data_IF_690241280715
#
_entry.id   IF_690241280715
#
_cell.length_a   1.000
_cell.length_b   1.000
_cell.length_c   1.000
_cell.angle_alpha   90.00
_cell.angle_beta   90.00
_cell.angle_gamma   90.00
#
_symmetry.space_group_name_H-M   'P 1'
#
loop_
_entity.id
_entity.type
_entity.pdbx_description
1 polymer ?
#
# COMPACT_ATOMS: atom_id res chain seq x y z
N UNK A 1 -13.98 -0.67 9.69
CA UNK A 1 -14.65 0.05 11.36
C UNK A 1 -15.31 1.10 10.15
N UNK A 2 -16.83 1.33 10.41
CA UNK A 2 -17.53 2.50 9.22
C UNK A 2 -17.28 3.92 10.13
N UNK A 3 -16.72 4.92 9.38
CA UNK A 3 -16.41 5.91 10.14
C UNK A 3 -17.12 7.12 10.75
N UNK A 4 -18.15 6.97 10.04
CA UNK A 4 -19.56 7.55 10.03
C UNK A 4 -18.74 9.34 10.91
N UNK A 5 -19.69 9.76 11.93
CA UNK A 5 -19.47 10.93 12.16
C UNK A 5 -17.69 10.82 13.46
N UNK A 6 -17.38 10.01 13.80
CA UNK A 6 -16.57 9.87 14.39
C UNK A 6 -15.23 11.11 14.09
N UNK A 7 -14.60 11.38 14.77
CA UNK A 7 -13.32 12.46 14.76
C UNK A 7 -11.96 11.45 15.13
N UNK A 8 -11.13 11.86 13.74
CA UNK A 8 -9.52 11.32 13.32
C UNK A 8 -8.69 11.13 14.70
N UNK A 9 -9.03 11.39 15.71
CA UNK A 9 -8.70 11.47 16.87
C UNK A 9 -8.93 10.45 17.98
N UNK A 10 -10.17 10.33 17.64
CA UNK A 10 -10.89 9.39 18.91
C UNK A 10 -10.65 7.91 17.86
N UNK A 11 -10.89 8.10 16.83
CA UNK A 11 -10.40 6.45 16.04
C UNK A 11 -9.11 6.23 16.49
N UNK A 12 -8.23 7.33 16.18
CA UNK A 12 -6.71 6.69 16.58
C UNK A 12 -6.84 6.11 18.19
N UNK A 13 -7.22 6.88 18.88
CA UNK A 13 -7.02 6.71 20.56
C UNK A 13 -7.76 5.26 20.94
N UNK A 14 -9.32 4.82 20.03
CA UNK A 14 -9.74 3.57 20.03
C UNK A 14 -8.77 3.04 19.32
N UNK A 15 -8.20 2.92 18.61
CA UNK A 15 -7.01 1.84 17.96
C UNK A 15 -6.35 1.46 18.25
N UNK A 16 -5.72 2.73 19.11
CA UNK A 16 -4.35 2.53 20.08
C UNK A 16 -5.22 1.39 21.67
N UNK A 17 -5.78 1.86 21.90
CA UNK A 17 -6.62 0.89 23.15
C UNK A 17 -6.74 -0.37 22.99
N UNK A 18 -6.95 -0.35 21.64
CA UNK A 18 -7.35 -2.22 21.25
C UNK A 18 -6.12 -2.97 20.50
N UNK A 19 -4.51 -2.12 20.86
CA UNK A 19 -3.28 -2.91 20.44
C UNK A 19 -3.64 -2.98 18.93
N UNK A 20 -4.32 -2.33 18.20
CA UNK A 20 -4.10 -2.17 16.03
C UNK A 20 -2.64 -1.35 16.43
N UNK A 21 -1.79 -2.17 15.40
CA UNK A 21 -0.78 -1.36 14.85
C UNK A 21 -1.06 -1.16 13.79
N UNK A 22 -1.32 -0.69 13.09
CA UNK A 22 -1.93 -0.03 11.57
C UNK A 22 -3.44 0.65 11.16
N UNK A 23 -3.67 1.63 10.93
CA UNK A 23 -4.84 2.76 10.20
C UNK A 23 -4.52 3.07 8.98
N UNK A 24 -5.56 2.16 8.34
CA UNK A 24 -5.58 3.09 6.24
C UNK A 24 -6.54 3.59 6.79
N UNK A 25 -6.51 5.00 6.06
CA UNK A 25 -7.44 5.79 5.62
C UNK A 25 -7.73 5.71 4.08
N UNK A 26 -8.47 5.64 3.49
CA UNK A 26 -8.57 5.30 2.16
C UNK A 26 -9.75 7.49 1.86
N UNK A 27 -9.26 7.84 1.12
CA UNK A 27 -10.30 9.47 0.32
C UNK A 27 -10.25 8.70 -0.86
N UNK A 28 -11.59 9.53 -1.55
CA UNK A 28 -12.34 9.07 -2.54
C UNK A 28 -12.29 10.92 -3.35
N UNK A 29 -12.68 10.39 -4.52
CA UNK A 29 -13.27 11.97 -5.33
C UNK A 29 -14.63 11.05 -6.05
N UNK A 30 -15.55 11.32 -6.49
CA UNK A 30 -16.74 11.29 -6.76
C UNK A 30 -16.60 9.46 -7.06
N UNK A 31 -16.89 9.07 -5.91
CA UNK A 31 -16.81 7.18 -5.66
C UNK A 31 -15.63 6.79 -6.72
N UNK A 32 -14.40 7.18 -7.07
CA UNK A 32 -13.58 6.72 -7.53
C UNK A 32 -12.19 6.99 -6.07
N UNK A 33 -11.49 6.13 -5.76
CA UNK A 33 -10.30 6.14 -5.09
C UNK A 33 -8.95 6.77 -4.91
N UNK A 34 -8.48 8.25 -4.72
CA UNK A 34 -7.87 9.01 -4.89
C UNK A 34 -6.54 9.39 -3.83
N UNK A 35 -6.85 8.52 -2.69
CA UNK A 35 -5.55 8.82 -1.25
C UNK A 35 -5.81 7.68 -0.86
N UNK A 36 -4.41 7.41 -0.33
CA UNK A 36 -3.93 5.85 0.62
C UNK A 36 -3.13 6.61 1.61
N UNK A 37 -4.06 6.65 2.99
CA UNK A 37 -2.86 6.85 4.32
C UNK A 37 -2.39 6.00 4.96
N UNK A 38 -1.52 5.28 5.06
CA UNK A 38 -0.71 4.32 6.35
C UNK A 38 -0.11 4.80 7.47
N UNK A 39 -1.12 4.83 8.42
CA UNK A 39 -0.49 4.98 10.06
C UNK A 39 -0.33 4.33 10.72
N UNK A 40 1.12 3.96 11.46
CA UNK A 40 1.70 2.86 12.26
C UNK A 40 1.36 3.54 13.37
N UNK A 41 0.78 2.70 14.28
CA UNK A 41 0.85 2.35 16.01
C UNK A 41 1.36 1.91 16.53
N UNK A 42 1.59 2.37 17.83
CA UNK A 42 0.74 3.59 18.82
C UNK A 42 1.45 5.20 18.11
N UNK A 43 2.58 5.04 17.83
CA UNK A 43 3.68 6.26 17.67
C UNK A 43 4.65 6.32 16.26
N UNK A 44 4.08 5.32 15.44
CA UNK A 44 4.96 5.07 14.23
C UNK A 44 4.49 6.50 12.80
N UNK A 45 5.43 6.28 12.10
CA UNK A 45 5.13 7.03 10.87
C UNK A 45 3.90 6.97 10.15
N UNK A 46 3.39 8.34 9.38
CA UNK A 46 2.03 8.03 8.57
C UNK A 46 3.21 8.23 7.12
N UNK A 47 2.36 7.61 6.25
CA UNK A 47 2.94 7.55 5.02
C UNK A 47 1.56 8.07 4.03
N UNK A 48 1.38 9.07 3.03
CA UNK A 48 0.73 9.69 2.61
C UNK A 48 1.06 9.45 0.83
N UNK A 49 -0.27 8.98 0.37
CA UNK A 49 -0.13 8.45 -1.10
C UNK A 49 -1.24 8.42 -2.00
N UNK A 50 -1.34 9.33 -2.73
CA UNK A 50 -1.94 9.39 -3.91
C UNK A 50 -2.31 7.99 -4.71
N UNK A 51 -2.91 8.40 -5.27
CA UNK A 51 -3.48 6.34 -5.97
C UNK A 51 -4.03 6.91 -6.76
N UNK A 52 -3.57 6.01 -8.09
CA UNK A 52 -3.58 6.20 -9.72
C UNK A 52 -4.22 5.21 -10.67
N UNK A 53 -5.04 5.13 -11.36
CA UNK A 53 -5.13 3.99 -12.47
C UNK A 53 -6.08 2.69 -11.41
N UNK A 54 -6.83 3.71 -10.69
CA UNK A 54 -7.50 2.43 -10.10
C UNK A 54 -8.73 1.73 -10.84
N UNK A 55 -8.45 0.21 -10.37
CA UNK A 55 -9.83 -0.71 -11.35
C UNK A 55 -9.78 -1.38 -9.93
N UNK A 56 -11.10 -1.10 -9.74
CA UNK A 56 -11.42 -2.02 -8.53
C UNK A 56 -11.64 -3.24 -8.85
N UNK A 57 -11.74 -4.59 -7.71
CA UNK A 57 -12.13 -5.59 -7.78
C UNK A 57 -13.33 -6.10 -8.42
N UNK A 58 -14.66 -5.10 -7.90
CA UNK A 58 -16.09 -5.36 -8.72
C UNK A 58 -15.74 -4.74 -10.21
N UNK A 59 -14.78 -4.25 -10.55
CA UNK A 59 -15.04 -3.54 -12.19
C UNK A 59 -13.98 -4.69 -13.04
N UNK A 60 -13.55 -5.98 -12.20
CA UNK A 60 -12.89 -6.62 -13.60
C UNK A 60 -13.81 -7.74 -13.81
N UNK A 61 -13.60 -7.85 -15.45
CA UNK A 61 -14.67 -8.80 -16.37
C UNK A 61 -14.62 -9.89 -15.89
N UNK A 62 -13.99 -10.83 -15.25
CA UNK A 62 -13.62 -12.01 -14.85
C UNK A 62 -14.10 -12.32 -13.61
N UNK A 63 -15.53 -11.25 -12.98
CA UNK A 63 -15.58 -11.14 -11.46
C UNK A 63 -16.52 -13.10 -11.51
N UNK A 64 -17.02 -13.23 -12.42
CA UNK A 64 -17.52 -14.47 -12.38
C UNK A 64 -16.37 -16.19 -11.75
N UNK A 65 -15.48 -15.86 -12.88
CA UNK A 65 -14.25 -16.74 -12.85
C UNK A 65 -13.30 -17.08 -11.55
N UNK A 66 -13.61 -15.64 -11.07
CA UNK A 66 -12.22 -15.09 -9.81
C UNK A 66 -12.89 -15.83 -8.55
N UNK A 67 -14.10 -16.58 -8.30
CA UNK A 67 -14.37 -16.89 -7.19
C UNK A 67 -14.13 -15.90 -5.83
N UNK A 68 -14.34 -16.59 -4.63
CA UNK A 68 -13.82 -16.00 -3.21
C UNK A 68 -12.24 -15.55 -3.47
N UNK A 69 -12.11 -14.36 -2.80
CA UNK A 69 -10.63 -14.30 -2.27
C UNK A 69 -9.89 -15.21 -1.07
N UNK A 70 -8.53 -15.59 -1.48
CA UNK A 70 -7.85 -16.64 -0.52
C UNK A 70 -7.37 -15.54 0.32
N UNK A 71 -7.72 -15.93 2.28
CA UNK A 71 -7.32 -15.26 3.00
C UNK A 71 -5.76 -15.47 3.57
N UNK A 72 -5.45 -16.22 2.96
CA UNK A 72 -4.15 -16.82 3.24
C UNK A 72 -3.19 -16.00 3.34
N UNK A 73 -2.03 -15.64 4.22
CA UNK A 73 -0.73 -14.78 4.32
C UNK A 73 -0.12 -14.22 2.98
N UNK A 74 0.24 -13.31 2.26
CA UNK A 74 0.81 -13.60 1.40
C UNK A 74 2.03 -13.19 1.05
N UNK A 75 2.89 -13.50 0.32
CA UNK A 75 4.20 -13.51 -0.10
C UNK A 75 4.18 -12.04 -0.34
N UNK A 76 5.46 -11.06 0.15
CA UNK A 76 5.25 -9.56 -0.48
C UNK A 76 6.98 -9.18 -1.33
N UNK A 77 6.42 -8.95 -2.33
CA UNK A 77 7.38 -8.95 -3.91
C UNK A 77 7.50 -7.05 -3.70
N UNK A 78 9.01 -6.66 -3.20
CA UNK A 78 8.87 -5.43 -2.92
C UNK A 78 10.36 -4.88 -4.38
N UNK A 79 9.73 -4.57 -5.47
CA UNK A 79 11.03 -4.46 -6.76
C UNK A 79 11.34 -2.59 -6.66
N UNK A 80 12.19 -2.79 -6.70
CA UNK A 80 13.26 -1.11 -7.07
C UNK A 80 12.99 -0.14 -5.67
N UNK A 81 13.12 -0.66 -4.86
CA UNK A 81 13.03 0.23 -3.67
C UNK A 81 14.81 0.06 -3.01
N UNK A 82 15.31 1.17 -3.22
CA UNK A 82 16.47 1.04 -3.26
C UNK A 82 17.92 2.72 -3.02
N UNK A 83 16.47 3.50 -2.82
CA UNK A 83 17.15 4.49 -1.85
C UNK A 83 17.01 4.82 -0.40
N UNK A 84 16.97 5.58 0.32
CA UNK A 84 16.58 5.52 1.71
C UNK A 84 15.53 5.65 1.93
N UNK A 85 14.63 6.42 1.79
CA UNK A 85 13.18 6.71 1.13
C UNK A 85 12.93 5.61 0.30
N UNK A 86 13.20 5.17 -0.39
CA UNK A 86 12.42 3.57 -1.14
C UNK A 86 12.09 2.25 0.04
N UNK A 87 13.63 2.15 0.73
CA UNK A 87 13.37 1.56 1.93
C UNK A 87 12.86 1.42 3.21
N UNK A 88 12.61 2.95 3.71
CA UNK A 88 11.40 3.37 4.49
C UNK A 88 9.76 3.34 4.21
N UNK A 89 9.64 3.22 2.92
CA UNK A 89 8.69 3.04 2.48
C UNK A 89 8.00 1.56 1.85
N UNK A 90 9.32 0.84 1.69
CA UNK A 90 9.20 -0.75 1.45
C UNK A 90 8.70 -0.93 2.67
N UNK A 91 9.63 -0.78 4.02
CA UNK A 91 9.53 -1.00 5.34
C UNK A 91 7.77 -0.60 6.08
N UNK A 92 7.40 0.17 5.51
CA UNK A 92 6.08 0.80 6.08
C UNK A 92 4.86 -0.38 5.29
N UNK A 93 5.03 -0.12 4.16
CA UNK A 93 4.13 -1.39 3.59
C UNK A 93 4.72 -2.78 4.08
N UNK A 94 5.80 -3.37 4.18
CA UNK A 94 5.40 -4.57 4.29
C UNK A 94 5.21 -5.28 5.81
N UNK A 95 5.14 -4.34 6.59
CA UNK A 95 4.89 -4.60 8.00
C UNK A 95 3.07 -4.19 8.13
N UNK A 96 2.29 -4.07 7.17
CA UNK A 96 1.01 -4.32 6.99
C UNK A 96 0.93 -5.64 7.34
N UNK A 97 1.52 -6.44 6.65
CA UNK A 97 1.17 -7.92 6.03
C UNK A 97 1.56 -9.03 7.35
N UNK A 98 1.65 -9.96 7.92
CA UNK A 98 1.59 -10.83 8.36
C UNK A 98 2.85 -11.79 7.70
N UNK A 99 3.70 -11.92 8.11
CA UNK A 99 4.29 -13.20 7.72
C UNK A 99 3.92 -14.45 7.33
N UNK A 100 4.37 -14.87 5.89
CA UNK A 100 3.39 -16.00 5.16
C UNK A 100 4.70 -17.09 5.39
N UNK A 101 3.48 -18.49 5.15
CA UNK A 101 3.73 -19.81 5.37
C UNK A 101 4.51 -20.27 4.25
N UNK A 102 5.58 -20.99 4.07
CA UNK A 102 6.25 -21.02 2.78
C UNK A 102 5.53 -22.00 1.63
N UNK A 103 4.34 -22.44 1.53
CA UNK A 103 3.54 -22.80 1.32
C UNK A 103 2.26 -22.00 0.55
N UNK A 104 2.69 -20.48 0.98
CA UNK A 104 1.18 -19.95 0.44
C UNK A 104 1.49 -19.14 -1.12
N UNK A 105 0.09 -19.40 -1.85
CA UNK A 105 0.11 -19.59 -2.93
C UNK A 105 -0.11 -17.98 -3.58
N UNK A 106 -0.85 -16.93 -2.35
CA UNK A 106 -0.56 -15.38 -2.74
C UNK A 106 0.32 -14.95 -2.50
N UNK A 107 0.41 -14.09 -4.17
CA UNK A 107 1.40 -13.01 -4.09
C UNK A 107 0.69 -11.64 -4.72
N UNK A 108 1.68 -10.51 -3.35
CA UNK A 108 1.16 -9.15 -3.51
C UNK A 108 2.55 -8.63 -3.78
N UNK A 109 2.16 -7.44 -5.33
CA UNK A 109 3.62 -7.16 -5.69
C UNK A 109 3.61 -5.41 -5.63
N UNK A 110 4.41 -5.19 -4.59
CA UNK A 110 4.76 -3.32 -5.16
C UNK A 110 5.81 -3.27 -5.53
N UNK A 111 5.75 -3.03 -6.94
CA UNK A 111 6.89 -2.55 -8.28
C UNK A 111 7.41 -1.15 -8.49
N UNK A 112 8.27 -0.64 -8.09
CA UNK A 112 8.54 0.71 -8.12
C UNK A 112 9.33 0.65 -9.25
N UNK A 113 8.61 2.29 -10.57
CA UNK A 113 9.05 2.49 -11.73
C UNK A 113 8.39 3.93 -11.87
N UNK A 114 9.76 5.07 -11.65
CA UNK A 114 9.42 6.21 -11.89
C UNK A 114 8.79 6.12 -10.79
N UNK A 115 9.19 6.30 -9.47
CA UNK A 115 8.48 6.80 -7.99
C UNK A 115 6.67 6.51 -8.15
N UNK A 116 6.73 5.80 -8.78
CA UNK A 116 5.13 4.97 -8.80
C UNK A 116 5.30 3.35 -8.92
N UNK A 117 4.03 2.93 -7.22
CA UNK A 117 4.66 1.65 -7.12
C UNK A 117 3.01 1.06 -7.84
N UNK A 118 3.75 0.52 -8.50
CA UNK A 118 2.42 -0.38 -9.13
C UNK A 118 2.21 -1.62 -8.11
N UNK A 119 0.20 -1.56 -7.62
CA UNK A 119 0.31 -2.72 -6.93
C UNK A 119 -0.68 -3.69 -7.39
N UNK A 120 -0.22 -5.00 -7.23
CA UNK A 120 -0.76 -6.11 -8.40
C UNK A 120 -1.11 -7.45 -7.12
N UNK A 121 -2.15 -7.62 -7.43
CA UNK A 121 -2.28 -8.96 -6.46
C UNK A 121 -3.05 -10.07 -7.21
N UNK A 122 -2.03 -11.32 -7.04
CA UNK A 122 -1.96 -12.74 -7.83
C UNK A 122 -1.93 -14.07 -7.01
N UNK A 123 -2.57 -15.13 -7.75
CA UNK A 123 -2.47 -16.09 -7.09
C UNK A 123 -1.60 -16.99 -7.76
N UNK A 124 -0.79 -17.97 -8.04
CA UNK A 124 -0.05 -18.51 -8.47
C UNK A 124 -0.51 -19.79 -8.67
N UNK A 125 -0.46 -20.72 -9.84
CA UNK A 125 -0.63 -22.38 -9.65
C UNK A 125 0.67 -23.25 -10.45
N UNK A 126 0.95 -23.86 -10.11
CA UNK A 126 2.10 -24.85 -10.16
C UNK A 126 1.93 -26.02 -11.08
N UNK A 127 1.94 -26.12 -12.24
CA UNK A 127 1.32 -27.38 -13.07
C UNK A 127 2.57 -28.04 -13.33
N UNK A 128 3.41 -29.32 -12.64
CA UNK A 128 3.82 -29.81 -11.94
C UNK A 128 5.00 -29.88 -12.68
N UNK A 129 5.72 -28.54 -13.30
CA UNK A 129 7.07 -28.43 -13.87
C UNK A 129 7.45 -27.13 -13.17
N UNK A 130 8.86 -27.25 -13.31
CA UNK A 130 9.56 -26.10 -12.65
C UNK A 130 9.42 -24.69 -13.43
N UNK A 131 8.99 -24.50 -14.57
CA UNK A 131 8.73 -23.92 -15.64
C UNK A 131 7.79 -23.25 -16.09
N UNK A 132 6.81 -23.63 -15.61
CA UNK A 132 4.98 -23.41 -15.35
C UNK A 132 4.46 -23.16 -14.44
N UNK A 133 4.75 -21.86 -14.43
CA UNK A 133 4.39 -21.08 -13.26
C UNK A 133 2.71 -19.86 -13.57
N UNK A 134 1.81 -20.44 -13.20
CA UNK A 134 0.64 -19.79 -14.14
C UNK A 134 0.37 -18.81 -13.06
N UNK A 135 0.35 -17.14 -13.58
CA UNK A 135 -0.34 -16.00 -12.68
C UNK A 135 -1.58 -15.60 -12.46
N UNK A 136 -2.76 -15.86 -11.73
CA UNK A 136 -4.41 -15.73 -11.94
C UNK A 136 -4.36 -14.41 -11.04
N UNK A 137 -4.56 -13.07 -11.91
CA UNK A 137 -4.52 -11.86 -11.00
C UNK A 137 -6.35 -12.28 -10.04
N UNK A 138 -6.12 -11.66 -8.76
CA UNK A 138 -7.19 -11.94 -7.76
C UNK A 138 -7.71 -10.40 -7.30
N UNK A 139 -7.09 -9.15 -7.22
CA UNK A 139 -7.01 -7.90 -6.28
C UNK A 139 -7.42 -6.86 -7.27
N UNK A 140 -7.38 -5.56 -6.68
CA UNK A 140 -7.50 -4.26 -7.69
C UNK A 140 -6.15 -4.10 -8.16
N UNK A 141 -6.03 -3.09 -8.97
CA UNK A 141 -5.15 -2.94 -9.60
C UNK A 141 -5.06 -1.39 -9.15
N UNK A 142 -3.81 -0.99 -9.11
CA UNK A 142 -3.34 0.74 -9.48
C UNK A 142 -1.96 0.79 -8.48
N UNK A 143 -1.98 2.37 -8.56
CA UNK A 143 -0.51 2.85 -8.62
C UNK A 143 -0.59 3.78 -7.32
N UNK A 144 0.32 3.57 -6.67
CA UNK A 144 0.27 4.93 -5.63
C UNK A 144 1.51 5.83 -5.60
N UNK A 145 1.59 7.01 -5.72
CA UNK A 145 2.69 7.95 -5.80
C UNK A 145 2.61 8.59 -4.17
N UNK A 146 3.71 8.43 -3.85
CA UNK A 146 3.92 8.99 -2.28
C UNK A 146 4.25 10.27 -2.53
N UNK A 147 3.84 10.87 -1.92
CA UNK A 147 4.09 12.61 -1.52
C UNK A 147 4.33 12.86 -0.47
N UNK A 148 4.20 12.08 1.13
CA UNK A 148 4.80 12.66 2.50
C UNK A 148 4.98 11.54 3.56
N UNK A 149 5.57 11.50 4.27
CA UNK A 149 6.02 10.70 5.24
C UNK A 149 6.25 11.61 6.17
N UNK A 150 5.31 11.53 7.52
CA UNK A 150 5.55 11.82 8.89
C UNK A 150 5.87 11.06 9.72
N UNK A 151 7.08 11.58 11.35
CA UNK A 151 7.40 10.74 12.05
C UNK A 151 6.05 10.94 13.26
N UNK A 152 5.05 10.85 12.97
CA UNK A 152 3.94 10.72 13.72
C UNK A 152 2.83 10.41 13.71
N UNK A 153 1.99 10.30 14.24
CA UNK A 153 0.52 9.38 14.07
C UNK A 153 -0.51 10.50 12.97
N UNK A 154 -1.40 10.21 12.42
CA UNK A 154 -2.28 11.25 11.86
C UNK A 154 -2.90 11.80 12.49
N UNK A 155 -3.27 11.63 14.18
CA UNK A 155 -4.07 12.92 14.62
C UNK A 155 -2.63 13.99 14.91
N UNK A 156 -1.13 13.95 14.63
CA UNK A 156 -0.43 14.68 15.11
C UNK A 156 0.37 15.68 13.82
N UNK A 157 -0.80 17.01 13.87
CA UNK A 157 -0.62 17.63 12.65
C UNK A 157 0.78 18.15 12.48
N UNK A 158 1.39 18.17 13.50
CA UNK A 158 2.63 19.20 13.87
C UNK A 158 4.14 18.46 13.87
N UNK A 159 3.59 17.16 13.62
CA UNK A 159 4.12 16.01 13.27
C UNK A 159 5.71 16.23 12.03
N UNK A 160 6.55 16.09 12.66
CA UNK A 160 8.19 16.58 11.41
C UNK A 160 7.97 15.60 10.89
N UNK A 161 7.87 16.37 9.25
CA UNK A 161 7.66 15.67 7.83
C UNK A 161 9.39 14.96 7.95
N UNK A 162 9.63 13.41 7.66
CA UNK A 162 10.61 12.76 7.22
C UNK A 162 11.15 12.98 5.54
N UNK A 163 9.80 12.94 4.77
CA UNK A 163 9.91 13.23 3.40
C UNK A 163 8.54 13.89 2.88
N UNK A 164 8.83 15.10 1.98
CA UNK A 164 7.56 15.29 1.24
C UNK A 164 8.24 15.86 0.02
N UNK A 165 7.26 15.59 -1.14
CA UNK A 165 7.61 15.69 -2.68
C UNK A 165 7.04 17.14 -2.91
N UNK A 166 8.27 17.72 -3.33
CA UNK A 166 8.37 18.99 -3.90
C UNK A 166 8.17 19.13 -6.15
N UNK A 167 7.12 19.31 -5.99
CA UNK A 167 6.81 19.55 -7.66
C UNK A 167 7.23 20.40 -8.27
N UNK A 168 6.98 21.40 -7.99
CA UNK A 168 7.81 22.90 -8.17
C UNK A 168 8.92 23.44 -7.90
N UNK A 169 9.99 22.69 -7.72
CA UNK A 169 11.51 22.34 -7.88
C UNK A 169 11.83 21.98 -9.67
N UNK A 170 12.76 22.68 -9.48
CA UNK A 170 13.58 23.05 -11.37
C UNK A 170 13.88 21.80 -11.96
N UNK A 171 14.38 20.58 -10.78
CA UNK A 171 15.14 19.36 -11.12
C UNK A 171 13.96 18.32 -10.51
N UNK A 172 13.12 18.72 -10.15
CA UNK A 172 11.68 17.75 -9.22
C UNK A 172 11.40 16.71 -10.20
N UNK A 173 11.24 16.88 -11.98
CA UNK A 173 11.16 15.60 -12.70
C UNK A 173 12.39 14.71 -13.25
N UNK A 174 13.88 15.66 -12.71
CA UNK A 174 14.68 14.57 -13.37
C UNK A 174 15.34 13.18 -11.59
N UNK A 175 14.99 13.79 -10.50
CA UNK A 175 14.99 13.24 -8.97
C UNK A 175 14.40 11.84 -8.92
N UNK A 176 14.88 11.33 -8.87
CA UNK A 176 14.19 9.43 -8.27
C UNK A 176 14.29 9.58 -6.95
N UNK A 177 13.07 9.55 -6.26
CA UNK A 177 12.63 9.33 -4.56
C UNK A 177 12.65 8.18 -4.20
N UNK A 178 12.74 7.09 -5.13
CA UNK A 178 12.00 5.57 -4.25
C UNK A 178 12.91 4.53 -4.49
N UNK A 179 13.53 4.68 -6.12
CA UNK A 179 14.60 3.69 -6.67
C UNK A 179 15.16 4.21 -7.31
N UNK A 180 16.43 3.53 -7.93
CA UNK A 180 17.06 4.19 -9.22
C UNK A 180 16.29 3.65 -10.42
#
# INVERSE_FOLDING_TARGET
>A
MNRGGQVISEIVESCRSHDITDLVLVHEHRGQPDGLIVCHLPFGPTAYFGLLNVVTRHDIKDRKAMGKMSEAYPHLILDNFTTKTGERTANIVKHLFPVPKPDSKRIITFANRDDYISFRHHVYEKHGGPKSLDLKEVGPRFELRLYQIKRGTVDQAEAQNEFVLRPYMNTAKKQKSLGA
#
